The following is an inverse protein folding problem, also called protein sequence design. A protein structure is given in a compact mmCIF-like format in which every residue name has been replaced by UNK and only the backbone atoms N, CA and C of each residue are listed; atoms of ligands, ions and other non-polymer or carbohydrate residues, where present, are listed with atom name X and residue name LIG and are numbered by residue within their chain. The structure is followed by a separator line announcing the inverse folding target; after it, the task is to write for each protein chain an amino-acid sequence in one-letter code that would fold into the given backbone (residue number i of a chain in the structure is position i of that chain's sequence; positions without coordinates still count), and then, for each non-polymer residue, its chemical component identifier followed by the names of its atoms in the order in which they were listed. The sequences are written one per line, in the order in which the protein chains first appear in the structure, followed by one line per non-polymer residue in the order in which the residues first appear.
data_IF_594401911861
#
_entry.id   IF_594401911861
#
_cell.length_a   1.000
_cell.length_b   1.000
_cell.length_c   1.000
_cell.angle_alpha   90.00
_cell.angle_beta   90.00
_cell.angle_gamma   90.00
#
_symmetry.space_group_name_H-M   'P 1'
#
loop_
_entity.id
_entity.type
_entity.pdbx_description
1 polymer ?
#
# COMPACT_ATOMS: atom_id res chain seq x y z
N UNK A 1 31.69 -19.01 -14.79
CA UNK A 1 30.95 -20.54 -13.94
C UNK A 1 30.19 -21.35 -14.92
N UNK A 2 29.06 -20.65 -14.59
CA UNK A 2 27.97 -21.27 -16.02
C UNK A 2 28.41 -21.19 -17.20
N UNK A 3 29.12 -20.13 -17.67
CA UNK A 3 29.21 -20.23 -19.01
C UNK A 3 30.57 -21.09 -19.53
N UNK A 4 31.65 -21.22 -18.76
CA UNK A 4 32.88 -21.89 -18.98
C UNK A 4 32.14 -23.96 -18.83
N UNK A 5 31.33 -24.25 -17.84
CA UNK A 5 31.16 -25.48 -18.27
C UNK A 5 29.79 -25.58 -19.51
N UNK A 6 29.02 -24.92 -20.02
CA UNK A 6 28.83 -24.87 -21.07
C UNK A 6 29.12 -24.39 -22.13
N UNK A 7 30.43 -24.09 -22.56
CA UNK A 7 31.86 -24.20 -23.32
C UNK A 7 31.78 -25.35 -23.75
N UNK A 8 32.31 -25.88 -22.45
CA UNK A 8 32.99 -27.27 -22.21
C UNK A 8 31.99 -28.23 -22.66
N UNK A 9 31.14 -28.75 -22.60
CA UNK A 9 30.16 -29.37 -23.28
C UNK A 9 29.37 -29.10 -24.86
N UNK A 10 30.05 -27.76 -25.03
CA UNK A 10 29.47 -27.67 -26.59
C UNK A 10 30.68 -28.27 -27.00
N UNK A 11 32.17 -27.77 -26.76
CA UNK A 11 33.27 -28.52 -27.50
C UNK A 11 33.38 -30.04 -27.34
N UNK A 12 32.68 -30.78 -26.54
CA UNK A 12 32.75 -32.11 -26.31
C UNK A 12 32.25 -32.76 -27.18
N UNK A 13 30.52 -32.34 -27.00
CA UNK A 13 29.77 -32.67 -28.52
C UNK A 13 30.39 -32.03 -29.71
N UNK A 14 31.08 -31.19 -30.20
CA UNK A 14 32.02 -31.09 -31.26
C UNK A 14 32.50 -32.30 -31.77
N UNK A 15 32.92 -32.60 -30.48
CA UNK A 15 34.75 -33.40 -30.77
C UNK A 15 33.48 -35.11 -31.36
N UNK A 16 32.86 -35.20 -30.34
CA UNK A 16 31.83 -36.30 -30.56
C UNK A 16 31.12 -36.19 -32.09
N UNK A 17 30.69 -35.00 -32.16
CA UNK A 17 30.20 -35.23 -33.88
C UNK A 17 31.26 -35.52 -34.82
N UNK A 18 32.56 -35.24 -34.77
CA UNK A 18 33.83 -34.78 -35.61
C UNK A 18 33.94 -36.73 -35.70
N UNK A 19 33.96 -37.77 -34.86
CA UNK A 19 33.75 -39.09 -34.85
C UNK A 19 32.95 -40.02 -35.76
N UNK A 20 31.54 -38.98 -36.08
CA UNK A 20 30.71 -39.80 -36.71
C UNK A 20 31.02 -39.94 -38.36
N UNK A 21 30.96 -41.05 -38.85
CA UNK A 21 31.28 -41.45 -40.33
C UNK A 21 29.99 -41.74 -41.34
N UNK A 22 28.78 -42.19 -40.66
CA UNK A 22 27.90 -42.14 -41.34
C UNK A 22 26.48 -40.98 -41.87
N UNK A 23 26.31 -40.45 -42.89
CA UNK A 23 25.36 -39.40 -43.42
C UNK A 23 23.73 -39.14 -42.78
N UNK A 24 23.88 -40.44 -42.29
CA UNK A 24 22.44 -40.79 -41.22
C UNK A 24 22.37 -39.58 -39.83
N UNK A 25 23.52 -40.36 -39.26
CA UNK A 25 24.17 -39.86 -38.03
C UNK A 25 24.10 -38.29 -37.81
N UNK A 26 24.99 -37.54 -39.13
CA UNK A 26 24.64 -36.21 -39.24
C UNK A 26 23.14 -35.38 -39.36
N UNK A 27 22.80 -36.32 -40.14
CA UNK A 27 21.34 -35.65 -40.45
C UNK A 27 20.26 -35.26 -39.10
N UNK A 28 20.87 -36.42 -38.50
CA UNK A 28 19.82 -37.09 -36.74
C UNK A 28 20.23 -35.43 -36.03
N UNK A 29 21.58 -35.41 -36.24
CA UNK A 29 22.14 -34.40 -35.00
C UNK A 29 21.93 -33.18 -35.64
N UNK A 30 21.71 -32.87 -36.24
CA UNK A 30 20.96 -31.45 -37.53
C UNK A 30 19.65 -30.98 -37.07
N UNK A 31 18.72 -32.32 -37.09
CA UNK A 31 17.39 -32.12 -36.89
C UNK A 31 17.45 -31.71 -35.73
N UNK A 32 18.20 -32.37 -34.68
CA UNK A 32 18.16 -32.31 -33.28
C UNK A 32 18.76 -30.78 -32.53
N UNK A 33 19.85 -30.23 -33.21
CA UNK A 33 20.58 -28.62 -33.12
C UNK A 33 19.47 -27.64 -33.68
N UNK A 34 18.36 -27.84 -34.65
CA UNK A 34 17.46 -27.12 -35.24
C UNK A 34 16.20 -27.27 -33.99
N UNK A 35 16.18 -27.81 -34.11
CA UNK A 35 14.72 -28.46 -32.95
C UNK A 35 15.28 -27.67 -31.49
N UNK A 36 16.22 -27.82 -31.14
CA UNK A 36 17.40 -26.98 -29.95
C UNK A 36 16.88 -25.94 -30.03
N UNK A 37 17.43 -24.80 -31.06
CA UNK A 37 17.52 -23.67 -31.53
C UNK A 37 16.16 -23.12 -31.74
N UNK A 38 14.97 -23.95 -32.18
CA UNK A 38 13.71 -23.47 -32.19
C UNK A 38 13.33 -23.63 -30.60
N UNK A 39 13.36 -24.34 -29.52
CA UNK A 39 13.42 -24.47 -28.29
C UNK A 39 13.67 -23.21 -27.28
N UNK A 40 14.77 -23.08 -27.67
CA UNK A 40 15.54 -21.77 -27.29
C UNK A 40 15.06 -20.56 -27.54
N UNK A 41 14.67 -20.57 -28.90
CA UNK A 41 14.07 -19.00 -29.44
C UNK A 41 12.43 -18.82 -28.61
N UNK A 42 11.79 -20.17 -28.38
CA UNK A 42 10.30 -19.98 -27.65
C UNK A 42 10.55 -20.00 -26.59
N UNK A 43 11.78 -20.30 -25.55
CA UNK A 43 11.83 -20.26 -24.41
C UNK A 43 12.17 -18.91 -24.05
N UNK A 44 12.93 -17.72 -25.11
CA UNK A 44 13.14 -16.60 -24.80
C UNK A 44 12.01 -15.16 -25.11
N UNK A 45 11.23 -15.91 -26.05
CA UNK A 45 10.10 -15.51 -25.99
C UNK A 45 8.99 -15.56 -24.72
N UNK A 46 8.96 -16.82 -24.57
CA UNK A 46 8.02 -17.02 -23.11
C UNK A 46 8.47 -15.80 -21.87
N UNK A 47 9.98 -16.10 -21.70
CA UNK A 47 10.87 -15.39 -20.85
C UNK A 47 10.34 -13.93 -20.74
N UNK A 48 9.87 -13.30 -22.10
CA UNK A 48 9.44 -12.15 -22.33
C UNK A 48 8.27 -11.97 -21.72
N UNK A 49 7.04 -12.75 -22.01
CA UNK A 49 5.94 -13.17 -21.91
C UNK A 49 5.71 -13.09 -20.40
N UNK A 50 6.41 -13.68 -19.35
CA UNK A 50 6.13 -13.67 -18.26
C UNK A 50 6.88 -12.57 -17.47
N UNK A 51 7.86 -11.67 -17.91
CA UNK A 51 8.41 -10.78 -17.56
C UNK A 51 7.00 -9.26 -17.96
N UNK A 52 6.65 -9.43 -19.01
CA UNK A 52 5.27 -8.48 -19.45
C UNK A 52 4.25 -8.95 -18.57
N UNK A 53 3.49 -9.60 -17.76
CA UNK A 53 2.85 -10.52 -17.08
C UNK A 53 2.83 -10.03 -15.52
N UNK A 54 4.42 -10.33 -15.47
CA UNK A 54 4.46 -10.27 -13.77
C UNK A 54 4.84 -8.29 -13.45
N UNK A 55 5.03 -7.50 -14.99
CA UNK A 55 4.99 -6.61 -14.72
C UNK A 55 3.20 -5.97 -14.82
N UNK A 56 2.45 -6.38 -14.90
CA UNK A 56 1.16 -5.80 -15.58
C UNK A 56 0.60 -6.03 -13.60
N UNK A 57 0.96 -7.61 -13.43
CA UNK A 57 0.30 -7.86 -12.09
C UNK A 57 0.94 -7.19 -10.89
N UNK A 58 2.27 -6.31 -11.04
CA UNK A 58 2.93 -5.20 -10.43
C UNK A 58 1.94 -4.01 -10.40
N UNK A 59 1.75 -3.80 -11.45
CA UNK A 59 0.56 -2.57 -11.53
C UNK A 59 -0.47 -2.47 -11.17
N UNK A 60 -1.10 -3.90 -11.09
CA UNK A 60 -2.63 -3.76 -10.88
C UNK A 60 -2.37 -3.97 -8.98
N UNK A 61 -1.30 -4.28 -8.56
CA UNK A 61 -1.27 -4.25 -6.99
C UNK A 61 -0.63 -3.12 -6.51
N UNK A 62 -0.75 -1.74 -7.36
CA UNK A 62 -0.23 -0.86 -6.94
C UNK A 62 1.30 -0.56 -7.05
N UNK A 63 2.02 -1.50 -7.06
CA UNK A 63 3.37 -1.34 -7.34
C UNK A 63 4.05 -0.91 -8.68
N UNK A 64 5.60 -0.68 -8.49
CA UNK A 64 6.11 -0.29 -10.05
C UNK A 64 6.90 -1.54 -10.60
N UNK A 65 6.34 -1.95 -11.57
CA UNK A 65 7.25 -3.00 -12.14
C UNK A 65 9.04 -2.40 -12.84
N UNK A 66 9.53 -3.65 -12.78
CA UNK A 66 10.87 -3.62 -12.87
C UNK A 66 11.78 -2.79 -13.44
N UNK A 67 12.59 -1.43 -13.11
CA UNK A 67 12.78 -0.48 -13.82
C UNK A 67 13.75 -0.58 -15.03
N UNK A 68 13.26 0.02 -15.64
CA UNK A 68 14.51 0.31 -17.28
C UNK A 68 15.40 0.90 -17.03
N UNK A 69 16.57 0.40 -16.48
CA UNK A 69 18.05 0.75 -16.07
C UNK A 69 18.68 1.18 -17.37
N UNK A 70 18.64 2.23 -17.76
CA UNK A 70 19.56 2.81 -19.34
C UNK A 70 20.91 2.80 -18.80
N UNK A 71 21.81 2.41 -19.78
CA UNK A 71 23.23 1.83 -19.67
C UNK A 71 24.16 3.20 -19.45
N UNK A 72 24.61 3.11 -17.94
CA UNK A 72 25.41 4.65 -17.59
C UNK A 72 26.02 4.93 -18.49
N UNK A 73 26.08 6.52 -19.68
CA UNK A 73 27.56 7.19 -19.88
C UNK A 73 28.50 7.34 -19.04
N UNK A 74 29.63 6.77 -18.48
CA UNK A 74 30.71 7.00 -17.84
C UNK A 74 30.76 8.82 -18.50
N UNK A 75 31.05 9.44 -17.63
CA UNK A 75 31.98 10.78 -17.73
C UNK A 75 33.33 10.46 -17.22
N UNK A 76 34.06 10.64 -18.30
CA UNK A 76 35.29 11.22 -17.98
C UNK A 76 35.82 12.26 -17.48
N UNK A 77 35.72 11.88 -15.79
CA UNK A 77 36.28 13.55 -15.14
C UNK A 77 36.16 13.26 -13.73
N UNK A 78 37.30 13.65 -13.18
CA UNK A 78 38.09 13.37 -12.13
C UNK A 78 36.72 13.22 -11.03
N UNK A 79 36.72 12.38 -9.95
CA UNK A 79 36.01 11.51 -9.07
C UNK A 79 36.40 11.66 -7.76
N UNK A 80 37.58 12.36 -7.68
CA UNK A 80 38.13 12.35 -6.12
C UNK A 80 37.37 13.14 -5.44
N UNK A 81 37.08 12.46 -4.38
CA UNK A 81 36.14 12.98 -3.10
C UNK A 81 37.20 13.94 -2.07
N UNK A 82 38.35 14.57 -2.82
CA UNK A 82 39.48 15.13 -1.82
C UNK A 82 38.36 16.39 -1.92
N UNK A 83 38.04 17.04 -2.95
CA UNK A 83 37.15 18.15 -2.25
C UNK A 83 36.02 18.38 -1.50
N UNK A 84 35.37 17.09 -0.87
CA UNK A 84 34.39 17.13 0.01
C UNK A 84 35.16 16.80 0.80
N UNK A 85 36.38 16.05 1.24
CA UNK A 85 36.64 15.40 2.36
C UNK A 85 37.93 16.73 3.02
N UNK A 86 38.00 17.65 2.44
CA UNK A 86 38.64 18.62 2.54
C UNK A 86 37.96 19.87 3.31
N UNK A 87 36.14 19.86 2.63
CA UNK A 87 35.44 20.83 3.16
C UNK A 87 34.77 20.32 4.13
N UNK A 88 34.78 18.91 4.77
CA UNK A 88 34.96 18.33 6.12
C UNK A 88 35.86 18.23 7.46
N UNK A 89 36.68 18.43 6.94
CA UNK A 89 38.05 18.71 7.47
C UNK A 89 38.18 20.21 7.70
N UNK A 90 37.70 20.97 7.15
CA UNK A 90 37.26 22.27 7.53
C UNK A 90 36.37 22.78 8.28
N UNK A 91 35.65 21.97 7.82
CA UNK A 91 33.99 22.28 9.35
C UNK A 91 34.46 21.54 10.85
N UNK A 92 35.87 20.24 10.68
CA UNK A 92 36.49 19.79 11.92
C UNK A 92 37.42 20.77 12.72
N UNK A 93 38.13 21.50 11.89
CA UNK A 93 39.66 22.61 12.23
C UNK A 93 38.78 23.85 12.88
N UNK A 94 37.42 24.31 12.53
CA UNK A 94 37.29 25.39 14.09
C UNK A 94 37.79 26.79 13.05
N UNK A 95 38.24 26.66 12.07
CA UNK A 95 37.94 28.55 11.62
C UNK A 95 36.51 28.91 11.52
N UNK A 96 36.11 29.78 12.52
CA UNK A 96 35.29 30.79 12.76
C UNK A 96 35.37 31.77 11.89
N UNK A 97 33.89 31.88 11.33
CA UNK A 97 33.37 32.53 10.25
C UNK A 97 31.58 32.93 10.81
N UNK A 98 31.37 33.33 11.89
CA UNK A 98 30.45 34.04 12.50
C UNK A 98 28.97 33.51 11.62
N UNK A 99 28.29 32.77 12.27
CA UNK A 99 26.69 33.34 12.50
C UNK A 99 25.93 32.00 12.70
N UNK A 100 24.45 32.35 13.85
CA UNK A 100 24.15 30.81 14.28
C UNK A 100 24.20 30.40 15.56
N UNK A 101 24.48 30.88 16.72
CA UNK A 101 24.02 30.46 17.80
C UNK A 101 22.78 30.03 18.10
N UNK A 102 22.58 28.75 18.75
CA UNK A 102 21.64 27.99 19.32
C UNK A 102 21.14 26.31 18.77
N UNK A 103 21.98 25.85 18.57
CA UNK A 103 21.74 23.92 17.86
C UNK A 103 21.20 23.60 19.01
N UNK A 104 20.26 24.26 19.65
CA UNK A 104 19.14 22.99 20.80
C UNK A 104 19.77 21.63 20.45
N UNK A 105 19.73 20.86 21.55
CA UNK A 105 19.99 19.16 21.41
C UNK A 105 18.49 18.83 21.37
N UNK A 106 18.13 18.01 19.98
CA UNK A 106 17.12 17.11 19.61
C UNK A 106 16.37 16.64 20.33
N UNK A 107 16.11 16.68 21.49
CA UNK A 107 15.56 15.83 22.55
C UNK A 107 14.70 14.99 21.48
N UNK A 108 14.69 13.84 20.77
CA UNK A 108 13.99 12.62 19.98
C UNK A 108 13.39 12.35 20.88
N UNK A 109 11.66 12.73 21.14
CA UNK A 109 10.85 12.55 21.59
C UNK A 109 10.44 11.35 20.65
N UNK A 110 10.33 9.80 21.10
CA UNK A 110 9.93 8.45 20.32
C UNK A 110 8.60 8.78 19.42
N UNK A 111 9.05 8.74 17.78
CA UNK A 111 8.50 9.04 17.38
C UNK A 111 6.70 8.33 16.92
N UNK A 112 6.71 7.70 17.81
CA UNK A 112 5.18 6.74 18.19
C UNK A 112 4.08 7.71 18.37
N UNK A 113 3.35 8.14 17.51
CA UNK A 113 2.38 8.82 17.65
C UNK A 113 1.18 8.24 18.87
N UNK A 114 1.28 8.76 20.15
CA UNK A 114 0.49 8.71 21.23
C UNK A 114 -1.16 8.63 20.51
N UNK A 115 -1.44 7.01 20.69
CA UNK A 115 -2.63 7.01 20.37
C UNK A 115 -3.71 7.17 21.36
N UNK A 116 -4.48 7.91 21.17
CA UNK A 116 -5.88 7.77 22.26
C UNK A 116 -6.21 6.89 21.90
N UNK A 117 -6.73 6.32 23.43
CA UNK A 117 -7.02 4.76 24.04
C UNK A 117 -8.89 5.82 24.49
N UNK A 118 -9.89 5.46 23.68
CA UNK A 118 -11.20 5.90 23.87
C UNK A 118 -11.90 4.51 24.84
N UNK A 119 -11.69 3.50 24.80
CA UNK A 119 -12.04 2.43 26.21
C UNK A 119 -10.77 1.28 26.81
N UNK A 120 -10.60 0.93 27.63
CA UNK A 120 -9.97 0.22 28.33
C UNK A 120 -10.85 -0.94 28.55
N UNK A 121 -10.43 -2.29 28.60
CA UNK A 121 -10.94 -3.12 29.02
C UNK A 121 -10.02 -4.19 29.60
N UNK A 122 -10.57 -4.48 30.70
CA UNK A 122 -9.54 -5.78 31.75
C UNK A 122 -9.37 -7.50 31.19
N UNK A 123 -8.61 -7.81 30.54
CA UNK A 123 -9.09 -9.28 30.34
C UNK A 123 -8.72 -10.03 31.71
N UNK A 124 -9.75 -10.85 32.22
CA UNK A 124 -9.04 -11.18 33.22
C UNK A 124 -8.47 -12.82 33.30
N UNK A 125 -7.39 -13.53 33.46
CA UNK A 125 -7.35 -14.70 33.13
C UNK A 125 -8.74 -15.79 33.91
N UNK A 126 -8.75 -16.85 33.34
CA UNK A 126 -10.18 -17.69 33.15
C UNK A 126 -8.69 -18.94 34.53
N UNK A 127 -9.17 -19.33 35.67
CA UNK A 127 -8.49 -19.91 35.90
C UNK A 127 -8.42 -21.59 36.73
N UNK A 128 -9.77 -21.77 35.51
CA UNK A 128 -10.20 -23.41 35.24
C UNK A 128 -8.80 -24.27 34.73
N UNK A 129 -8.25 -24.97 35.58
CA UNK A 129 -7.25 -25.84 35.24
C UNK A 129 -5.90 -25.16 34.83
N UNK A 130 -5.48 -24.43 36.12
CA UNK A 130 -4.04 -23.64 36.32
C UNK A 130 -4.14 -23.96 36.93
N UNK A 131 -2.33 -23.91 38.13
CA UNK A 131 -2.08 -23.80 39.05
C UNK A 131 -2.38 -22.86 40.01
N UNK A 132 -2.94 -23.50 41.65
CA UNK A 132 -3.34 -22.22 42.32
C UNK A 132 -2.54 -21.63 43.18
N UNK A 133 -1.18 -21.51 42.60
CA UNK A 133 -0.18 -20.93 43.11
C UNK A 133 0.07 -19.67 42.22
N UNK A 134 -0.69 -19.06 41.15
CA UNK A 134 -0.83 -18.12 40.61
C UNK A 134 -0.89 -16.68 41.16
N UNK A 135 -0.10 -16.51 41.27
CA UNK A 135 0.20 -14.31 42.06
C UNK A 135 -0.06 -13.65 40.53
N UNK A 136 -0.99 -12.36 40.55
CA UNK A 136 -0.78 -11.20 39.95
C UNK A 136 0.61 -10.81 39.72
N UNK A 137 1.30 -10.37 38.66
CA UNK A 137 2.40 -9.37 38.88
C UNK A 137 2.47 -8.14 37.81
N UNK A 138 1.81 -8.12 36.81
CA UNK A 138 1.35 -7.13 36.40
C UNK A 138 0.54 -7.52 35.06
N UNK A 139 -0.26 -5.70 34.62
CA UNK A 139 -1.01 -5.99 33.22
C UNK A 139 -0.08 -5.74 32.38
N UNK A 140 -0.15 -6.27 31.07
CA UNK A 140 0.47 -6.00 29.79
C UNK A 140 -0.52 -5.62 28.78
N UNK A 141 -0.06 -4.16 28.00
CA UNK A 141 -1.25 -3.56 27.50
C UNK A 141 -1.00 -4.23 26.11
N UNK A 142 -2.36 -4.44 25.47
CA UNK A 142 -2.19 -4.63 23.73
C UNK A 142 -2.99 -3.68 23.20
N UNK A 143 -2.76 -2.91 22.81
CA UNK A 143 -3.75 -1.49 22.28
C UNK A 143 -4.06 -2.40 21.14
N UNK A 144 -5.46 -2.11 20.38
CA UNK A 144 -5.95 -2.50 19.27
C UNK A 144 -7.04 -1.30 18.64
N UNK A 145 -6.30 -0.79 17.69
CA UNK A 145 -7.01 0.03 16.89
C UNK A 145 -8.26 0.07 16.60
N UNK A 146 -9.65 0.37 16.78
CA UNK A 146 -11.17 0.23 16.09
C UNK A 146 -11.46 1.08 15.46
N UNK A 147 -12.66 0.66 14.62
CA UNK A 147 -13.74 1.89 13.94
C UNK A 147 -15.08 1.07 13.84
N UNK A 148 -15.94 1.83 14.63
CA UNK A 148 -16.88 1.49 14.60
C UNK A 148 -17.81 2.44 13.59
N UNK A 149 -18.73 2.04 12.96
CA UNK A 149 -19.39 2.54 11.41
C UNK A 149 -20.83 2.16 11.90
N UNK A 150 -21.70 3.13 12.16
CA UNK A 150 -22.97 2.70 12.68
C UNK A 150 -24.09 4.30 12.13
N UNK A 151 -25.72 3.31 11.90
CA UNK A 151 -26.47 4.66 11.45
C UNK A 151 -26.75 4.55 12.39
N UNK A 152 -27.08 6.36 12.14
CA UNK A 152 -28.18 7.15 13.04
C UNK A 152 -29.59 7.86 13.01
N UNK A 153 -30.36 7.27 12.79
CA UNK A 153 -31.30 7.81 11.96
C UNK A 153 -32.81 8.39 13.21
N UNK A 154 -33.12 9.61 13.10
CA UNK A 154 -34.06 10.10 13.91
C UNK A 154 -35.43 10.40 13.40
N UNK A 155 -36.61 9.31 14.21
CA UNK A 155 -37.69 9.73 13.70
C UNK A 155 -38.68 11.29 14.56
N UNK A 156 -38.38 12.13 13.83
CA UNK A 156 -39.23 13.40 14.22
C UNK A 156 -40.63 12.79 14.32
N UNK A 157 -41.58 12.70 15.87
CA UNK A 157 -42.81 12.75 15.41
C UNK A 157 -43.40 14.26 16.41
N UNK A 158 -43.90 14.82 15.52
CA UNK A 158 -44.23 16.15 15.69
C UNK A 158 -45.99 15.86 16.08
N UNK A 159 -46.21 16.69 17.30
CA UNK A 159 -47.55 16.80 17.62
C UNK A 159 -48.30 17.79 16.45
N UNK A 160 -49.40 17.67 16.26
CA UNK A 160 -50.43 18.21 15.19
C UNK A 160 -51.94 18.59 16.13
N UNK A 161 -52.09 20.00 16.33
CA UNK A 161 -53.50 20.13 16.72
C UNK A 161 -54.20 21.15 15.71
N UNK A 162 -55.35 20.59 15.70
CA UNK A 162 -56.46 21.01 14.56
C UNK A 162 -56.80 22.17 15.66
N UNK A 163 -57.22 23.49 15.26
CA UNK A 163 -58.37 24.41 15.66
C UNK A 163 -59.61 24.72 14.46
N UNK A 164 -60.53 24.40 14.89
CA UNK A 164 -61.72 24.16 14.34
C UNK A 164 -61.93 25.59 14.18
N UNK A 165 -62.43 26.16 15.22
CA UNK A 165 -62.64 28.19 15.22
C UNK A 165 -61.83 28.52 13.87
N UNK A 166 -60.59 27.89 13.64
CA UNK A 166 -59.74 29.05 13.03
C UNK A 166 -59.11 28.37 11.49
N UNK A 167 -59.66 27.11 11.63
CA UNK A 167 -59.63 25.88 10.42
C UNK A 167 -58.34 26.08 10.15
N UNK A 168 -57.33 25.44 11.08
CA UNK A 168 -55.68 25.63 10.64
C UNK A 168 -55.20 24.71 11.55
N UNK A 169 -54.14 23.90 11.23
CA UNK A 169 -53.08 23.19 11.79
C UNK A 169 -51.96 23.78 12.94
N UNK A 170 -51.77 23.74 13.76
CA UNK A 170 -50.37 23.85 14.39
C UNK A 170 -49.92 22.57 14.72
N UNK A 171 -48.70 22.84 14.26
CA UNK A 171 -47.59 21.70 14.69
C UNK A 171 -46.26 21.87 15.67
N UNK A 172 -45.46 21.08 16.36
CA UNK A 172 -44.59 20.83 17.21
C UNK A 172 -43.63 21.53 16.60
N UNK A 173 -42.61 22.51 17.17
CA UNK A 173 -41.24 23.08 16.01
C UNK A 173 -40.48 21.73 16.15
N UNK A 174 -39.80 21.61 15.17
CA UNK A 174 -38.79 20.86 14.90
C UNK A 174 -37.51 21.42 16.11
N UNK A 175 -36.41 20.66 16.12
CA UNK A 175 -35.38 21.20 16.75
C UNK A 175 -34.05 22.04 15.48
N UNK A 176 -33.51 23.02 16.18
CA UNK A 176 -33.14 23.58 14.52
C UNK A 176 -31.88 22.87 13.99
N UNK A 177 -31.59 21.83 14.63
CA UNK A 177 -30.82 20.82 13.45
C UNK A 177 -31.11 19.80 12.35
N UNK A 178 -32.62 20.01 12.38
CA UNK A 178 -33.39 19.12 11.71
C UNK A 178 -34.21 20.23 10.68
N UNK A 179 -34.48 21.32 11.09
CA UNK A 179 -35.40 22.55 10.31
C UNK A 179 -34.85 22.57 9.11
N UNK A 180 -35.04 22.59 8.02
CA UNK A 180 -34.98 23.19 6.47
C UNK A 180 -33.79 22.44 6.15
N UNK A 181 -33.00 21.34 6.52
CA UNK A 181 -31.60 20.70 6.33
C UNK A 181 -32.35 19.83 5.16
N UNK A 182 -33.30 19.33 4.77
CA UNK A 182 -33.56 18.14 4.36
C UNK A 182 -33.69 16.93 4.97
N UNK A 183 -33.60 15.79 3.92
CA UNK A 183 -33.72 14.21 4.77
C UNK A 183 -32.93 13.87 5.27
N UNK A 184 -31.31 13.97 4.72
CA UNK A 184 -30.03 14.12 5.50
C UNK A 184 -29.17 14.76 6.34
N UNK A 185 -29.11 14.15 7.32
CA UNK A 185 -27.89 14.75 8.43
C UNK A 185 -27.05 15.31 7.94
N UNK A 186 -26.25 16.22 9.11
CA UNK A 186 -25.57 16.95 8.80
C UNK A 186 -23.58 16.01 8.39
N UNK A 187 -23.77 14.57 9.21
CA UNK A 187 -23.13 13.89 9.30
C UNK A 187 -22.78 13.13 7.55
N UNK A 188 -24.09 12.94 7.22
CA UNK A 188 -23.87 12.27 5.70
C UNK A 188 -23.18 13.40 4.72
N UNK A 189 -24.14 14.42 4.90
CA UNK A 189 -23.71 15.73 4.05
C UNK A 189 -22.17 16.04 4.02
N UNK A 190 -21.48 16.36 5.20
CA UNK A 190 -20.37 16.42 5.23
C UNK A 190 -19.78 15.44 4.69
N UNK A 191 -19.86 14.53 4.93
CA UNK A 191 -18.85 12.70 4.39
C UNK A 191 -18.81 12.70 3.05
N UNK A 192 -20.37 12.72 2.28
CA UNK A 192 -19.76 12.63 0.93
C UNK A 192 -18.72 13.56 0.01
N UNK A 193 -18.50 14.57 0.55
CA UNK A 193 -17.47 15.49 -0.17
C UNK A 193 -16.14 15.35 0.28
N UNK A 194 -15.99 14.54 1.65
CA UNK A 194 -14.75 13.86 1.86
C UNK A 194 -14.20 13.08 1.14
N UNK A 195 -15.30 12.01 0.89
CA UNK A 195 -15.04 10.70 0.20
C UNK A 195 -14.93 11.16 -1.27
N UNK A 196 -15.60 12.41 -2.12
CA UNK A 196 -15.23 12.83 -3.08
C UNK A 196 -13.99 13.19 -3.34
N UNK A 197 -13.54 14.12 -2.76
CA UNK A 197 -12.35 14.72 -2.62
C UNK A 197 -11.13 14.33 -1.63
N UNK A 198 -11.01 13.47 -0.89
CA UNK A 198 -10.00 12.97 -0.19
C UNK A 198 -9.96 11.82 -0.42
N UNK A 199 -11.19 11.21 -0.61
CA UNK A 199 -10.90 9.56 -0.84
C UNK A 199 -11.19 9.33 -2.36
N UNK A 200 -10.87 9.95 -3.33
CA UNK A 200 -11.18 10.02 -4.68
C UNK A 200 -12.23 9.14 -5.22
N UNK A 201 -13.19 9.17 -4.36
CA UNK A 201 -14.28 7.98 -4.73
C UNK A 201 -15.28 8.31 -5.94
N UNK A 202 -16.03 7.29 -6.49
CA UNK A 202 -16.69 7.65 -7.88
C UNK A 202 -18.20 8.23 -7.29
N UNK A 203 -18.76 8.94 -8.04
CA UNK A 203 -20.36 8.89 -7.51
C UNK A 203 -21.00 7.72 -7.14
N UNK A 204 -20.97 6.52 -8.01
CA UNK A 204 -21.26 5.14 -7.61
C UNK A 204 -20.78 4.63 -6.85
N UNK A 205 -19.73 4.80 -6.50
CA UNK A 205 -19.05 3.66 -5.33
C UNK A 205 -19.05 4.61 -3.78
N UNK A 206 -19.58 5.97 -3.96
CA UNK A 206 -20.34 6.85 -2.68
C UNK A 206 -21.43 6.34 -2.61
N UNK A 207 -22.23 6.19 -3.87
CA UNK A 207 -23.86 5.85 -3.26
C UNK A 207 -23.27 3.89 -2.88
N UNK A 208 -22.86 3.51 -3.22
CA UNK A 208 -22.87 1.72 -3.05
C UNK A 208 -21.91 1.95 -1.59
N UNK A 209 -21.08 2.77 -1.28
CA UNK A 209 -21.02 2.94 0.33
C UNK A 209 -22.43 3.10 1.41
N UNK A 210 -22.75 3.70 0.96
CA UNK A 210 -23.97 4.08 1.66
C UNK A 210 -24.85 2.89 1.96
N UNK A 211 -25.41 2.36 0.96
CA UNK A 211 -26.10 1.39 0.64
C UNK A 211 -25.66 0.01 1.36
N UNK A 212 -24.33 -0.18 1.67
CA UNK A 212 -23.66 -1.44 2.24
C UNK A 212 -23.97 -0.90 3.50
N UNK A 213 -24.45 0.13 4.43
CA UNK A 213 -24.70 0.54 5.36
C UNK A 213 -26.36 0.57 5.87
N UNK A 214 -27.12 0.28 4.47
CA UNK A 214 -28.61 0.89 4.92
C UNK A 214 -28.78 2.23 5.18
N UNK A 215 -28.09 3.37 4.11
CA UNK A 215 -28.35 4.69 3.93
C UNK A 215 -28.60 4.51 2.90
N UNK A 216 -29.98 5.03 2.42
CA UNK A 216 -30.84 5.54 0.85
C UNK A 216 -30.32 6.71 0.43
N UNK A 217 -29.52 6.96 -0.77
CA UNK A 217 -29.17 8.16 -1.10
C UNK A 217 -29.01 7.60 -2.32
N UNK A 218 -29.57 8.50 -3.50
CA UNK A 218 -29.76 8.44 -5.05
C UNK A 218 -28.23 9.18 -5.58
N UNK A 219 -28.11 8.61 -6.61
CA UNK A 219 -26.83 9.52 -7.42
C UNK A 219 -27.41 10.91 -8.34
N UNK A 220 -26.91 11.87 -7.86
CA UNK A 220 -27.52 13.02 -8.65
C UNK A 220 -26.25 13.75 -9.17
#
# INVERSE_FOLDING_TARGET
MKTDYLQAEVTAIDQLTAQLKSGVELDIVKKLLNLVERLIAENAEQKVELQKLRDEINRLKGEQGKPDIKVNKRKDGDVSSEADRKQAEADANGEVAENADGKKKRQREAKLPKIKIDREQICPLDKTGLPDDLVFKYYQDVIVQNITIKTDNVKYRRAAYYSPSQKKYYYGALPDEARGKGEYGVGIRTLIPVLKTECNMSQQRIQGFFHNFGINVSAT
#
